data_IF_287217632179
#
_entry.id   IF_287217632179
#
_cell.length_a   1.000
_cell.length_b   1.000
_cell.length_c   1.000
_cell.angle_alpha   90.00
_cell.angle_beta   90.00
_cell.angle_gamma   90.00
#
_symmetry.space_group_name_H-M   'P 1'
#
loop_
_entity.id
_entity.type
_entity.pdbx_description
1 polymer ?
#
# COMPACT_ATOMS: atom_id res chain seq x y z
N UNK A 1 -28.08 -5.71 2.09
CA UNK A 1 -28.69 -7.05 1.20
C UNK A 1 -27.35 -7.91 1.14
N UNK A 2 -27.11 -8.69 1.89
CA UNK A 2 -25.96 -9.83 1.37
C UNK A 2 -25.95 -11.58 0.68
N UNK A 3 -27.29 -11.35 -0.68
CA UNK A 3 -28.18 -12.58 -0.88
C UNK A 3 -26.88 -13.07 -1.72
N UNK A 4 -25.58 -12.74 -1.67
CA UNK A 4 -24.67 -13.39 -2.59
C UNK A 4 -23.42 -13.51 -0.99
N UNK A 5 -23.68 -13.84 -0.31
CA UNK A 5 -22.76 -14.08 0.29
C UNK A 5 -22.59 -14.78 1.64
N UNK A 6 -22.02 -15.87 2.07
CA UNK A 6 -22.10 -16.94 2.92
C UNK A 6 -21.94 -16.15 4.27
N UNK A 7 -22.38 -16.57 5.39
CA UNK A 7 -22.29 -15.53 7.01
C UNK A 7 -22.04 -16.78 8.04
N UNK A 8 -20.98 -16.51 8.39
CA UNK A 8 -21.15 -17.97 9.43
C UNK A 8 -20.82 -16.82 11.07
N UNK A 9 -21.46 -17.57 11.52
CA UNK A 9 -21.55 -16.44 12.89
C UNK A 9 -20.28 -17.52 14.35
N UNK A 10 -19.42 -16.37 14.93
CA UNK A 10 -18.63 -17.37 15.60
C UNK A 10 -16.99 -16.58 15.76
N UNK A 11 -15.91 -16.87 16.70
CA UNK A 11 -14.69 -16.42 17.01
C UNK A 11 -13.80 -16.78 15.85
N UNK A 12 -13.26 -15.59 15.30
CA UNK A 12 -12.48 -15.72 13.97
C UNK A 12 -10.99 -16.54 14.30
N UNK A 13 -11.06 -16.75 15.67
CA UNK A 13 -10.14 -17.49 15.98
C UNK A 13 -10.21 -19.46 16.23
N UNK A 14 -11.43 -19.41 16.08
CA UNK A 14 -11.96 -21.15 16.18
C UNK A 14 -11.44 -21.53 14.37
N UNK A 15 -10.23 -22.27 14.82
CA UNK A 15 -10.13 -23.11 13.33
C UNK A 15 -11.20 -23.82 13.16
N UNK A 16 -12.11 -24.47 13.66
CA UNK A 16 -13.28 -25.37 12.66
C UNK A 16 -13.82 -23.93 12.08
N UNK A 17 -14.13 -22.82 12.67
CA UNK A 17 -15.28 -22.04 11.76
C UNK A 17 -14.39 -21.41 10.87
N UNK A 18 -12.89 -21.63 10.60
CA UNK A 18 -11.92 -21.21 9.58
C UNK A 18 -11.94 -22.19 8.55
N UNK A 19 -11.64 -23.08 9.35
CA UNK A 19 -12.08 -24.95 7.87
C UNK A 19 -13.56 -24.72 7.23
N UNK A 20 -14.67 -24.67 8.26
CA UNK A 20 -15.89 -24.14 7.46
C UNK A 20 -16.34 -23.30 6.67
N UNK A 21 -15.06 -22.20 6.55
CA UNK A 21 -15.43 -21.25 6.07
C UNK A 21 -14.38 -21.07 4.37
N UNK A 22 -13.43 -22.38 4.53
CA UNK A 22 -13.16 -22.91 3.58
C UNK A 22 -11.95 -21.31 3.37
N UNK A 23 -11.02 -21.02 4.54
CA UNK A 23 -10.34 -19.83 4.19
C UNK A 23 -8.83 -19.88 4.08
N UNK A 24 -8.11 -21.35 3.62
CA UNK A 24 -7.49 -22.03 2.76
C UNK A 24 -7.80 -21.72 1.32
N UNK A 25 -9.02 -21.79 0.37
CA UNK A 25 -8.65 -21.61 -0.75
C UNK A 25 -9.55 -20.36 -1.30
N UNK A 26 -9.64 -19.21 -0.30
CA UNK A 26 -10.10 -17.73 -0.43
C UNK A 26 -8.68 -17.57 -1.29
N UNK A 27 -9.46 -16.39 -2.22
CA UNK A 27 -8.18 -15.30 -3.20
C UNK A 27 -7.83 -14.76 -2.07
N UNK A 28 -8.48 -14.19 -1.33
CA UNK A 28 -7.95 -12.92 -0.30
C UNK A 28 -8.65 -13.22 1.01
N UNK A 29 -8.12 -13.40 2.55
CA UNK A 29 -8.85 -12.89 3.71
C UNK A 29 -8.29 -11.19 4.20
N UNK A 30 -9.71 -11.17 4.29
CA UNK A 30 -9.46 -9.65 5.29
C UNK A 30 -9.74 -9.56 6.60
N UNK A 31 -8.77 -9.92 7.80
CA UNK A 31 -9.19 -10.08 9.09
C UNK A 31 -9.60 -8.56 9.81
N UNK A 32 -10.57 -8.39 10.05
CA UNK A 32 -10.87 -6.50 10.58
C UNK A 32 -11.93 -6.63 11.50
N UNK A 33 -11.80 -6.92 12.98
CA UNK A 33 -12.44 -7.00 13.77
C UNK A 33 -11.50 -5.94 14.69
N UNK A 34 -12.22 -5.38 16.30
CA UNK A 34 -11.62 -4.68 17.05
C UNK A 34 -10.12 -5.20 17.79
N UNK A 35 -9.57 -6.65 17.54
CA UNK A 35 -8.67 -7.13 18.14
C UNK A 35 -7.90 -7.59 17.64
N UNK A 36 -6.77 -6.62 17.28
CA UNK A 36 -5.17 -7.02 16.63
C UNK A 36 -5.30 -8.23 16.95
N UNK A 37 -4.69 -8.84 17.64
CA UNK A 37 -4.27 -10.09 17.78
C UNK A 37 -4.77 -11.60 17.12
N UNK A 38 -6.77 -11.33 17.47
CA UNK A 38 -7.35 -12.20 16.46
C UNK A 38 -7.22 -11.99 14.73
N UNK A 39 -7.09 -10.60 14.75
CA UNK A 39 -7.30 -10.66 12.90
C UNK A 39 -5.84 -11.15 12.74
N UNK A 40 -4.80 -11.32 13.48
CA UNK A 40 -3.66 -11.22 13.24
C UNK A 40 -3.27 -12.98 13.18
N UNK A 41 -4.18 -13.72 14.36
CA UNK A 41 -4.13 -15.19 13.94
C UNK A 41 -5.15 -15.93 13.34
N UNK A 42 -5.99 -15.39 12.85
CA UNK A 42 -6.81 -15.64 11.43
C UNK A 42 -6.14 -15.11 10.31
N UNK A 43 -5.65 -14.42 10.28
CA UNK A 43 -4.34 -14.30 9.25
C UNK A 43 -3.36 -15.21 8.95
N UNK A 44 -2.66 -15.46 10.04
CA UNK A 44 -1.67 -16.89 9.62
C UNK A 44 -1.96 -17.92 9.80
N UNK A 45 -3.43 -18.43 10.45
CA UNK A 45 -4.20 -19.86 10.11
C UNK A 45 -4.65 -19.62 8.71
N UNK A 46 -5.13 -18.88 7.56
CA UNK A 46 -5.50 -18.75 6.99
C UNK A 46 -4.64 -18.93 5.73
N UNK A 47 -3.15 -18.65 6.07
CA UNK A 47 -1.45 -18.30 5.24
C UNK A 47 -0.88 -20.04 5.77
N UNK A 48 -1.02 -20.42 6.65
CA UNK A 48 -0.54 -21.88 6.89
C UNK A 48 -1.70 -22.87 6.51
N UNK A 49 -2.55 -22.82 6.39
CA UNK A 49 -3.72 -23.53 5.65
C UNK A 49 -3.79 -23.68 4.42
N UNK A 50 -3.49 -22.35 3.76
CA UNK A 50 -3.24 -22.49 1.90
C UNK A 50 -2.05 -23.26 1.48
N UNK A 51 -1.15 -22.80 2.29
CA UNK A 51 0.81 -23.80 2.21
C UNK A 51 0.47 -24.96 2.17
N UNK A 52 -0.47 -25.21 3.56
CA UNK A 52 -0.44 -27.16 3.30
C UNK A 52 -1.60 -27.36 2.17
N UNK A 53 -2.29 -26.89 1.92
CA UNK A 53 -3.40 -27.77 0.60
C UNK A 53 -2.25 -27.69 -0.63
N UNK A 54 -1.32 -27.50 -1.22
CA UNK A 54 -0.32 -28.06 -2.42
C UNK A 54 0.31 -28.61 -2.03
N UNK A 55 0.79 -29.42 -1.16
CA UNK A 55 1.02 -30.69 -0.61
C UNK A 55 0.76 -32.05 -0.94
N UNK A 56 -0.58 -32.08 -1.21
CA UNK A 56 -0.66 -33.81 -1.19
C UNK A 56 -2.98 -33.88 -1.99
N UNK A 57 -2.63 -33.97 -3.71
CA UNK A 57 -3.87 -33.76 -4.19
C UNK A 57 -4.12 -33.30 -5.21
N UNK A 58 -3.79 -34.21 -6.59
CA UNK A 58 -3.84 -33.96 -8.50
C UNK A 58 -5.22 -33.30 -8.32
N UNK A 59 -5.58 -32.10 -8.77
CA UNK A 59 -6.86 -31.26 -8.45
C UNK A 59 -6.43 -30.20 -9.14
N UNK A 60 -6.10 -30.20 -10.63
CA UNK A 60 -5.99 -28.82 -11.20
C UNK A 60 -6.06 -27.55 -10.55
N UNK A 61 -5.02 -27.11 -10.45
CA UNK A 61 -4.75 -25.70 -9.95
C UNK A 61 -4.42 -25.12 -11.38
N UNK A 62 -5.17 -24.26 -12.02
CA UNK A 62 -5.08 -23.47 -13.16
C UNK A 62 -4.71 -22.14 -12.98
N UNK A 63 -5.39 -21.93 -11.30
CA UNK A 63 -4.38 -20.57 -10.91
C UNK A 63 -2.16 -20.82 -10.46
N UNK A 64 -1.97 -19.88 -11.33
CA UNK A 64 -0.52 -19.78 -10.68
C UNK A 64 -0.07 -19.40 -9.33
N UNK A 65 0.24 -20.72 -8.79
CA UNK A 65 1.25 -20.47 -7.45
C UNK A 65 1.12 -19.21 -6.10
N UNK A 66 0.11 -18.42 -6.14
CA UNK A 66 -0.31 -17.53 -5.36
C UNK A 66 -1.47 -18.33 -4.25
N UNK A 67 -0.52 -18.14 -2.71
CA UNK A 67 -1.07 -18.71 -1.68
C UNK A 67 -2.39 -17.79 -1.56
N UNK A 68 -3.18 -18.02 -0.77
CA UNK A 68 -4.35 -16.85 0.43
C UNK A 68 -4.00 -15.93 0.41
N UNK A 69 -4.30 -14.59 -0.29
CA UNK A 69 -3.23 -13.31 0.40
C UNK A 69 -4.10 -12.70 1.72
N UNK A 70 -3.52 -12.35 2.53
CA UNK A 70 -3.97 -12.07 3.97
C UNK A 70 -3.62 -10.67 4.35
N UNK A 71 -5.04 -10.05 4.80
CA UNK A 71 -4.55 -8.39 5.09
C UNK A 71 -5.18 -8.54 6.48
N UNK A 72 -4.05 -7.90 7.67
CA UNK A 72 -4.66 -7.90 8.78
C UNK A 72 -5.27 -6.31 9.26
N UNK A 73 -6.19 -6.02 10.06
CA UNK A 73 -6.20 -4.28 10.13
C UNK A 73 -5.83 -4.91 11.64
N UNK A 74 -5.06 -3.57 11.79
CA UNK A 74 -4.22 -3.41 13.20
C UNK A 74 -4.02 -2.08 13.61
N UNK A 75 -4.50 -2.05 15.14
CA UNK A 75 -4.57 -0.56 16.00
C UNK A 75 -3.36 -0.17 16.54
N UNK A 76 -2.41 -0.94 16.86
CA UNK A 76 -1.17 -0.96 17.59
C UNK A 76 -0.13 -1.03 16.75
N UNK A 77 0.39 0.18 16.27
CA UNK A 77 1.73 0.37 15.63
C UNK A 77 3.10 -0.19 15.52
N UNK A 78 2.85 -0.64 16.70
CA UNK A 78 4.29 -2.00 17.33
C UNK A 78 3.96 -3.24 16.61
N UNK A 79 3.02 -3.51 16.38
CA UNK A 79 2.63 -5.00 15.71
C UNK A 79 3.19 -4.84 14.60
N UNK A 80 2.43 -3.81 14.20
CA UNK A 80 2.64 -3.67 12.71
C UNK A 80 4.50 -4.31 12.07
N UNK A 81 5.54 -3.95 12.84
CA UNK A 81 6.63 -3.99 12.20
C UNK A 81 7.14 -5.63 12.45
N UNK A 82 6.56 -6.34 13.82
CA UNK A 82 6.48 -7.79 13.48
C UNK A 82 5.58 -8.10 12.99
N UNK A 83 4.89 -7.75 11.93
CA UNK A 83 3.97 -9.07 11.34
C UNK A 83 4.66 -8.66 9.88
N UNK A 84 5.28 -7.14 9.23
CA UNK A 84 5.94 -7.38 8.25
C UNK A 84 6.83 -8.39 8.14
N UNK A 85 7.26 -9.14 9.25
CA UNK A 85 8.64 -10.30 9.36
C UNK A 85 7.93 -11.77 9.50
N UNK A 86 6.62 -11.51 9.60
CA UNK A 86 5.73 -12.93 10.05
C UNK A 86 4.87 -13.33 9.02
N UNK A 87 4.74 -13.15 7.62
CA UNK A 87 4.02 -13.65 6.72
C UNK A 87 2.45 -13.19 6.66
N UNK A 88 2.00 -12.34 7.45
CA UNK A 88 1.23 -11.85 6.85
C UNK A 88 0.95 -10.67 5.07
N UNK A 89 0.61 -11.21 4.48
CA UNK A 89 0.71 -10.55 3.27
C UNK A 89 0.91 -8.44 3.25
N UNK A 90 -0.66 -8.30 3.83
CA UNK A 90 -0.69 -6.57 4.17
C UNK A 90 -1.62 -6.45 5.69
N UNK A 91 -0.78 -5.19 6.08
CA UNK A 91 -1.34 -4.50 7.16
C UNK A 91 -1.88 -3.46 7.39
N UNK A 92 -2.90 -2.79 7.66
CA UNK A 92 -3.98 -1.98 7.28
C UNK A 92 -3.97 -1.29 9.40
N UNK A 93 -3.09 0.02 8.97
CA UNK A 93 -3.23 0.77 10.56
C UNK A 93 -4.50 1.65 10.08
N UNK A 94 -5.55 1.63 10.75
CA UNK A 94 -6.46 2.96 10.89
C UNK A 94 -6.27 4.37 10.99
N UNK A 95 -5.71 4.17 12.10
CA UNK A 95 -5.16 5.87 12.84
C UNK A 95 -4.32 6.20 11.31
N UNK A 96 -3.22 5.29 10.67
CA UNK A 96 -2.05 5.87 9.78
C UNK A 96 -3.26 6.13 8.35
N UNK A 97 -4.06 5.69 8.47
CA UNK A 97 -4.82 5.89 7.25
C UNK A 97 -5.48 6.70 7.21
N UNK A 98 -6.34 7.40 8.57
CA UNK A 98 -7.19 8.17 8.53
C UNK A 98 -5.70 9.54 8.71
N UNK A 99 -4.80 9.66 9.47
CA UNK A 99 -3.64 10.38 9.72
C UNK A 99 -3.44 11.09 8.11
N UNK A 100 -2.90 9.50 6.85
CA UNK A 100 -2.58 9.88 5.35
C UNK A 100 -4.00 10.64 4.51
N UNK A 101 -5.16 10.60 5.17
CA UNK A 101 -6.34 11.08 4.39
C UNK A 101 -6.26 12.66 5.15
N UNK A 102 -6.10 13.06 6.26
CA UNK A 102 -5.91 14.09 6.44
C UNK A 102 -4.88 14.98 6.47
N UNK A 103 -3.93 14.47 6.33
CA UNK A 103 -2.97 15.02 5.50
C UNK A 103 -2.88 15.41 4.23
N UNK A 104 -3.25 14.45 3.45
CA UNK A 104 -3.72 14.53 1.71
C UNK A 104 -4.52 15.83 1.59
N UNK A 105 -5.50 15.77 2.57
CA UNK A 105 -6.54 16.97 2.44
C UNK A 105 -5.88 18.16 2.86
N UNK A 106 -5.16 18.91 4.21
CA UNK A 106 -4.37 19.48 4.20
C UNK A 106 -3.15 20.13 3.27
N UNK A 107 -2.84 19.28 2.96
CA UNK A 107 -1.43 19.11 2.16
C UNK A 107 -2.34 19.94 -0.04
N UNK A 108 -3.34 18.93 -0.10
CA UNK A 108 -4.50 19.07 -1.27
C UNK A 108 -4.75 20.32 -1.80
N UNK A 109 -4.88 21.56 -0.43
CA UNK A 109 -5.32 22.65 -0.74
C UNK A 109 -4.32 23.65 -2.48
N UNK A 110 -3.46 23.12 -2.67
CA UNK A 110 -2.81 22.94 -4.15
C UNK A 110 -2.51 21.72 -4.81
N UNK A 111 -3.21 21.66 -6.03
CA UNK A 111 -3.56 20.91 -6.89
C UNK A 111 -2.47 20.01 -7.12
N UNK A 112 -1.05 19.79 -6.53
CA UNK A 112 -0.30 19.36 -7.00
C UNK A 112 0.38 17.63 -6.20
N UNK A 113 0.16 17.93 -5.20
CA UNK A 113 0.16 16.38 -4.62
C UNK A 113 -0.98 15.84 -4.54
N UNK A 114 -1.03 14.40 -5.13
CA UNK A 114 -2.32 13.56 -5.71
C UNK A 114 -2.28 12.90 -4.23
N UNK A 115 -1.00 12.24 -3.64
CA UNK A 115 -0.75 11.11 -2.81
C UNK A 115 0.29 11.88 -1.88
N UNK A 116 -0.04 11.13 -0.69
CA UNK A 116 1.25 10.61 0.35
C UNK A 116 1.10 9.27 0.84
N UNK A 117 2.12 8.48 0.78
CA UNK A 117 2.43 7.50 1.94
C UNK A 117 3.43 7.77 2.45
N UNK A 118 3.13 7.42 3.90
CA UNK A 118 4.02 7.57 4.71
C UNK A 118 5.27 6.34 5.01
N UNK A 119 6.17 5.95 5.05
CA UNK A 119 6.83 4.80 5.55
C UNK A 119 6.48 4.80 7.02
N UNK A 120 6.71 3.14 7.33
CA UNK A 120 5.86 2.68 8.49
C UNK A 120 7.07 3.44 8.84
N UNK A 121 7.88 3.32 9.33
CA UNK A 121 9.74 3.84 10.38
C UNK A 121 9.72 5.10 10.56
N UNK A 122 8.99 5.88 9.39
CA UNK A 122 8.88 7.54 9.39
C UNK A 122 10.05 8.34 8.46
N UNK A 123 10.84 7.28 8.38
CA UNK A 123 12.32 8.11 7.61
C UNK A 123 12.09 8.17 6.27
N UNK A 124 11.26 7.92 5.97
CA UNK A 124 11.03 8.43 4.51
C UNK A 124 9.31 8.98 4.12
N UNK A 125 9.04 9.22 3.21
CA UNK A 125 7.59 9.65 2.55
C UNK A 125 7.65 9.69 1.13
N UNK A 126 6.89 8.83 0.84
CA UNK A 126 6.06 8.67 -0.53
C UNK A 126 5.33 9.58 -0.89
N UNK A 127 5.72 10.54 -2.01
CA UNK A 127 5.00 11.58 -2.81
C UNK A 127 4.26 11.63 -4.01
N UNK A 128 3.35 11.46 -4.33
CA UNK A 128 2.85 11.82 -5.61
C UNK A 128 2.25 12.92 -6.25
N UNK A 129 2.94 14.13 -7.16
CA UNK A 129 2.88 15.06 -7.46
C UNK A 129 2.50 15.21 -8.94
N UNK A 130 1.56 15.67 -9.46
CA UNK A 130 1.00 16.49 -10.63
C UNK A 130 1.57 17.55 -11.60
N UNK A 131 2.35 17.64 -12.58
CA UNK A 131 3.21 18.45 -13.06
C UNK A 131 2.50 19.39 -13.66
N UNK A 132 1.85 20.22 -13.29
CA UNK A 132 0.98 21.83 -13.32
C UNK A 132 1.90 22.45 -14.33
N UNK A 133 1.09 22.76 -15.57
CA UNK A 133 1.52 23.04 -17.06
C UNK A 133 2.62 24.61 -16.28
N UNK A 134 3.48 24.83 -16.95
CA UNK A 134 3.98 26.36 -16.26
C UNK A 134 4.96 26.28 -14.93
N UNK A 135 5.21 24.95 -14.32
CA UNK A 135 5.54 25.11 -13.03
C UNK A 135 7.45 25.09 -13.54
N UNK A 136 7.89 25.10 -12.26
CA UNK A 136 9.15 25.06 -11.93
C UNK A 136 9.71 24.18 -13.04
N UNK A 137 9.13 22.90 -13.12
CA UNK A 137 10.00 21.48 -13.46
C UNK A 137 9.25 21.38 -14.86
N UNK A 138 8.19 22.34 -15.65
CA UNK A 138 7.70 21.66 -16.68
C UNK A 138 8.98 22.12 -17.91
N UNK A 139 8.78 21.02 -18.94
CA UNK A 139 9.60 20.87 -19.91
C UNK A 139 11.68 20.88 -19.30
N UNK A 140 11.79 20.37 -17.95
CA UNK A 140 13.22 19.85 -17.33
C UNK A 140 13.30 18.79 -17.35
N UNK A 141 14.62 18.22 -17.40
CA UNK A 141 15.08 16.72 -17.08
C UNK A 141 15.32 17.28 -15.66
N UNK A 142 15.29 15.94 -14.80
CA UNK A 142 15.18 15.59 -13.66
C UNK A 142 16.70 15.78 -12.98
N UNK A 143 17.86 16.06 -13.71
CA UNK A 143 18.82 16.53 -13.52
C UNK A 143 19.15 17.82 -13.63
N UNK A 144 18.27 18.45 -14.59
CA UNK A 144 17.83 20.14 -14.40
C UNK A 144 17.27 20.68 -12.83
N UNK A 145 16.48 19.86 -12.32
CA UNK A 145 15.75 20.47 -11.21
C UNK A 145 16.91 20.66 -10.19
N UNK A 146 18.09 20.37 -9.91
CA UNK A 146 18.82 20.43 -8.87
C UNK A 146 18.53 19.77 -7.62
N UNK A 147 17.78 18.46 -7.46
CA UNK A 147 17.19 18.31 -6.62
C UNK A 147 18.17 17.81 -5.23
N UNK A 148 17.30 18.25 -3.86
CA UNK A 148 18.68 18.17 -2.94
C UNK A 148 18.47 16.57 -3.06
N UNK A 149 19.50 15.87 -2.22
CA UNK A 149 20.49 14.71 -2.18
C UNK A 149 19.19 13.63 -1.68
N UNK A 150 18.41 14.27 -0.29
CA UNK A 150 17.15 13.70 0.17
C UNK A 150 16.19 13.33 -0.11
N UNK A 151 16.04 13.19 -1.93
CA UNK A 151 14.81 13.58 -2.53
C UNK A 151 15.54 12.62 -3.88
N UNK A 152 14.43 11.61 -4.01
CA UNK A 152 14.66 10.70 -4.93
C UNK A 152 13.23 10.58 -6.19
N UNK A 153 13.11 11.13 -7.21
CA UNK A 153 12.14 11.05 -8.11
C UNK A 153 12.42 9.13 -8.99
N UNK A 154 11.26 8.52 -8.45
CA UNK A 154 11.68 6.82 -8.42
C UNK A 154 10.90 6.64 -9.73
N UNK A 155 9.64 7.32 -10.03
CA UNK A 155 9.00 6.69 -10.87
C UNK A 155 7.92 8.61 -11.95
N UNK A 156 7.85 8.18 -13.19
CA UNK A 156 6.99 9.21 -13.90
C UNK A 156 5.42 8.16 -14.27
N UNK A 157 4.63 8.46 -13.97
CA UNK A 157 3.13 7.89 -14.71
C UNK A 157 2.42 9.20 -15.79
N UNK A 158 2.30 8.84 -16.82
CA UNK A 158 2.45 9.43 -18.61
C UNK A 158 1.36 8.65 -18.89
N UNK A 159 0.15 9.41 -19.28
CA UNK A 159 -1.03 8.44 -19.81
C UNK A 159 -0.93 7.31 -19.54
N UNK A 160 -1.32 6.81 -17.95
CA UNK A 160 -1.02 5.46 -17.40
C UNK A 160 -0.31 4.80 -17.71
N UNK A 161 0.94 5.02 -17.93
CA UNK A 161 1.75 4.19 -18.21
C UNK A 161 3.35 4.47 -17.29
N UNK A 162 3.38 3.71 -16.17
CA UNK A 162 4.82 3.91 -15.31
C UNK A 162 6.18 3.75 -16.17
N UNK A 163 6.60 4.64 -16.12
CA UNK A 163 8.43 4.91 -16.14
C UNK A 163 9.20 5.04 -15.20
N UNK A 164 10.62 4.13 -15.10
CA UNK A 164 11.61 4.37 -13.99
C UNK A 164 12.17 5.65 -14.31
N UNK A 165 11.96 6.48 -13.57
CA UNK A 165 12.84 8.08 -13.67
C UNK A 165 14.25 7.63 -13.78
N UNK A 166 14.96 8.61 -14.32
CA UNK A 166 16.08 8.69 -14.59
C UNK A 166 16.59 10.27 -15.10
N UNK A 167 17.92 10.55 -14.41
CA UNK A 167 18.01 11.98 -14.89
C UNK A 167 17.50 12.96 -15.98
N UNK A 168 17.91 12.20 -17.29
CA UNK A 168 17.68 12.65 -18.38
C UNK A 168 16.15 12.56 -18.93
N UNK A 169 15.03 12.13 -17.55
CA UNK A 169 13.84 12.21 -18.27
C UNK A 169 13.40 13.42 -18.30
N UNK A 170 12.17 14.08 -18.87
CA UNK A 170 12.21 15.24 -18.91
C UNK A 170 10.52 15.26 -18.79
N UNK A 171 10.41 16.05 -17.76
CA UNK A 171 8.76 16.13 -17.14
C UNK A 171 8.02 16.97 -18.14
N UNK A 172 6.40 16.91 -18.19
CA UNK A 172 6.05 17.19 -19.01
C UNK A 172 4.60 17.55 -18.42
N UNK A 173 3.76 18.62 -18.55
CA UNK A 173 2.27 19.07 -17.68
C UNK A 173 1.44 17.57 -18.30
N UNK A 174 0.68 17.22 -16.77
CA UNK A 174 -0.12 16.06 -16.78
C UNK A 174 0.66 14.52 -16.34
N UNK A 175 1.75 14.45 -16.11
CA UNK A 175 2.91 13.61 -15.99
C UNK A 175 2.57 13.76 -14.48
N UNK A 176 2.25 12.44 -13.58
CA UNK A 176 2.07 12.07 -12.13
C UNK A 176 3.61 11.59 -11.78
N UNK A 177 4.25 11.98 -11.26
CA UNK A 177 5.70 12.31 -10.52
C UNK A 177 5.63 11.39 -8.99
N UNK A 178 6.22 10.33 -8.53
CA UNK A 178 6.38 9.79 -7.85
C UNK A 178 7.62 10.09 -7.17
N UNK A 179 7.57 10.65 -6.19
CA UNK A 179 9.09 10.71 -5.37
C UNK A 179 9.25 10.41 -3.54
N UNK A 180 10.29 9.90 -3.48
CA UNK A 180 10.61 9.33 -1.87
C UNK A 180 11.42 10.40 -1.57
N UNK A 181 11.06 11.00 -0.26
CA UNK A 181 11.51 12.23 0.10
C UNK A 181 12.08 11.70 1.65
N UNK A 182 12.66 12.44 2.05
CA UNK A 182 12.84 12.57 3.74
C UNK A 182 12.21 13.50 4.09
N UNK A 183 11.77 13.41 5.63
CA UNK A 183 10.69 14.05 6.34
C UNK A 183 11.40 15.91 6.30
N UNK A 184 10.31 16.27 6.06
CA UNK A 184 10.50 18.36 5.88
C UNK A 184 10.97 18.71 4.68
N UNK A 185 11.07 18.08 3.62
CA UNK A 185 11.55 18.27 2.10
C UNK A 185 9.81 18.15 1.06
N UNK A 186 9.11 17.72 1.85
CA UNK A 186 7.61 17.88 0.42
C UNK A 186 6.99 19.30 0.40
N UNK A 187 7.63 20.49 1.49
CA UNK A 187 7.17 21.73 0.96
C UNK A 187 7.78 22.00 -0.01
N UNK A 188 9.31 22.19 -0.16
CA UNK A 188 9.65 22.59 -1.42
C UNK A 188 9.79 21.61 -2.71
N UNK A 189 9.45 20.02 -2.85
CA UNK A 189 8.66 20.23 -4.09
C UNK A 189 7.40 20.58 -4.56
N UNK A 190 6.61 20.27 -3.07
CA UNK A 190 5.03 21.05 -3.87
C UNK A 190 5.30 22.57 -4.35
N UNK A 191 6.05 23.31 -3.90
CA UNK A 191 6.83 24.78 -4.80
C UNK A 191 7.18 24.03 -6.02
N UNK A 192 7.89 23.44 -6.58
CA UNK A 192 8.54 23.02 -7.79
C UNK A 192 7.53 22.93 -8.64
N UNK A 193 6.30 21.72 -8.22
CA UNK A 193 5.63 21.11 -9.13
C UNK A 193 4.17 21.66 -9.18
N UNK A 194 3.85 23.07 -8.50
CA UNK A 194 2.82 23.53 -8.56
C UNK A 194 2.89 24.97 -8.94
#
# INVERSE_FOLDING_TARGET
NLDRALVYHGDITDAVLLDEADVARQDVVVAMTGEDHANVLACLYAKAASGSAGGSGGGRSDRAGHGTETIAVVHRLRLLDLLEAHQVDATISPRTATANSVLRFVRGEGDTVAAVSTSLHGDAEVLEFAVAPGCGCDGKTIAELGLHENVLIGAILRDGKAQIARGRSTLRPRDHVIAVVRPGQAAHLSSLFG
#
